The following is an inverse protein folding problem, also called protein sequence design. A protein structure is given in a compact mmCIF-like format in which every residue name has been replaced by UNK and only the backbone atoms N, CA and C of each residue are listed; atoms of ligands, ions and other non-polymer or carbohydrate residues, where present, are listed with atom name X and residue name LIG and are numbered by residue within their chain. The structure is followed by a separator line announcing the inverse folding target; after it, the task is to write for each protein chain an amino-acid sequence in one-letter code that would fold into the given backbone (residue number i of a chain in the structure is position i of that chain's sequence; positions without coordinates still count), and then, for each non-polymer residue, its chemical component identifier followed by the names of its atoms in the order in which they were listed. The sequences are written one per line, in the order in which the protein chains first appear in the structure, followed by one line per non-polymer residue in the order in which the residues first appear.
data_IF_889795787273
#
_entry.id   IF_889795787273
#
_cell.length_a   1.000
_cell.length_b   1.000
_cell.length_c   1.000
_cell.angle_alpha   90.00
_cell.angle_beta   90.00
_cell.angle_gamma   90.00
#
_symmetry.space_group_name_H-M   'P 1'
#
loop_
_entity.id
_entity.type
_entity.pdbx_description
1 polymer ?
#
# COMPACT_ATOMS: atom_id res chain seq x y z
N UNK A 1 -1.83 -19.94 -3.56
CA UNK A 1 -2.22 -18.60 -3.28
C UNK A 1 -3.65 -18.15 -3.64
N UNK A 2 -4.29 -18.35 -4.29
CA UNK A 2 -5.75 -18.01 -4.93
C UNK A 2 -7.01 -18.78 -3.90
N UNK A 3 -6.84 -19.29 -2.68
CA UNK A 3 -7.29 -20.25 -2.58
C UNK A 3 -7.21 -20.16 -0.82
N UNK A 4 -6.22 -19.83 -0.33
CA UNK A 4 -5.78 -19.55 1.29
C UNK A 4 -6.86 -19.26 2.28
N UNK A 5 -7.79 -18.19 2.06
CA UNK A 5 -9.47 -18.01 2.96
C UNK A 5 -9.73 -19.58 3.37
N UNK A 6 -9.76 -20.44 2.56
CA UNK A 6 -10.06 -21.82 2.10
C UNK A 6 -9.76 -22.18 4.02
N UNK A 7 -8.63 -22.46 3.81
CA UNK A 7 -7.45 -23.26 4.99
C UNK A 7 -7.78 -22.71 6.24
N UNK A 8 -7.68 -21.27 6.25
CA UNK A 8 -7.78 -20.47 7.22
C UNK A 8 -8.95 -20.32 7.66
N UNK A 9 -10.35 -20.39 7.41
CA UNK A 9 -11.32 -20.36 7.28
C UNK A 9 -11.81 -21.41 8.35
N UNK A 10 -11.35 -22.60 7.51
CA UNK A 10 -11.55 -23.92 8.35
C UNK A 10 -11.05 -24.19 9.77
N UNK A 11 -9.69 -23.82 9.68
CA UNK A 11 -8.70 -23.23 11.01
C UNK A 11 -9.66 -23.14 12.12
N UNK A 12 -9.97 -21.36 11.94
CA UNK A 12 -10.60 -20.45 12.62
C UNK A 12 -11.59 -20.91 13.04
N UNK A 13 -12.45 -21.69 12.42
CA UNK A 13 -14.22 -22.34 13.14
C UNK A 13 -13.66 -23.52 13.90
N UNK A 14 -12.75 -24.32 13.43
CA UNK A 14 -12.23 -25.61 14.32
C UNK A 14 -11.96 -25.53 15.78
N UNK A 15 -11.08 -23.72 15.96
CA UNK A 15 -9.97 -23.41 16.65
C UNK A 15 -11.16 -22.34 17.27
N UNK A 16 -12.50 -21.83 17.10
CA UNK A 16 -13.32 -20.81 17.51
C UNK A 16 -12.79 -19.60 17.80
N UNK A 17 -11.59 -19.10 16.72
CA UNK A 17 -10.68 -18.22 17.02
C UNK A 17 -11.74 -17.07 15.99
N UNK A 18 -11.55 -15.71 16.58
CA UNK A 18 -11.83 -14.38 15.80
C UNK A 18 -11.13 -13.83 14.91
N UNK A 19 -11.13 -13.17 14.20
CA UNK A 19 -10.16 -11.83 12.96
C UNK A 19 -9.19 -11.40 14.00
N UNK A 20 -9.61 -10.94 14.99
CA UNK A 20 -8.53 -10.53 16.22
C UNK A 20 -7.29 -11.30 16.58
N UNK A 21 -7.56 -12.26 16.58
CA UNK A 21 -6.73 -13.75 17.05
C UNK A 21 -6.06 -13.96 15.04
N UNK A 22 -6.24 -13.60 14.62
CA UNK A 22 -5.52 -13.87 12.93
C UNK A 22 -4.23 -12.17 12.51
N UNK A 23 -3.58 -12.94 11.98
CA UNK A 23 -2.07 -12.22 11.80
C UNK A 23 -2.02 -12.78 10.62
N UNK A 24 -2.17 -12.17 9.20
CA UNK A 24 -1.59 -12.91 7.56
C UNK A 24 -0.60 -11.84 7.03
N UNK A 25 0.45 -12.86 7.19
CA UNK A 25 2.02 -12.52 6.70
C UNK A 25 2.05 -12.34 5.09
N UNK A 26 2.66 -11.86 4.75
CA UNK A 26 2.20 -11.53 3.10
C UNK A 26 3.37 -10.43 2.10
N UNK A 27 3.51 -10.73 1.02
CA UNK A 27 4.41 -9.56 0.00
C UNK A 27 3.95 -8.40 -0.36
N UNK A 28 4.39 -7.80 -0.78
CA UNK A 28 3.78 -6.02 -0.60
C UNK A 28 4.31 -5.56 -1.52
N UNK A 29 3.64 -4.88 -2.57
CA UNK A 29 4.15 -4.45 -3.77
C UNK A 29 4.58 -3.20 -3.77
N UNK A 30 3.27 -2.52 -2.57
CA UNK A 30 3.51 -0.76 -2.60
C UNK A 30 4.27 -0.45 -1.86
N UNK A 31 5.07 -1.39 -1.12
CA UNK A 31 5.93 -1.44 0.31
C UNK A 31 7.67 -1.23 -0.28
N UNK A 32 8.23 -0.73 -0.14
CA UNK A 32 9.90 -0.30 -0.87
C UNK A 32 10.62 -2.10 -0.21
N UNK A 33 11.12 -2.88 -0.68
CA UNK A 33 12.02 -3.86 -0.28
C UNK A 33 12.48 -3.71 0.56
N UNK A 34 12.58 -4.54 2.06
CA UNK A 34 13.05 -4.85 3.17
C UNK A 34 12.13 -3.82 3.90
N UNK A 35 11.27 -3.15 4.13
CA UNK A 35 10.18 -2.61 4.77
C UNK A 35 8.98 -3.34 5.46
N UNK A 36 8.99 -3.50 6.61
CA UNK A 36 7.72 -3.71 7.36
C UNK A 36 6.77 -2.76 7.69
N UNK A 37 5.53 -4.09 7.32
CA UNK A 37 4.74 -2.32 8.05
C UNK A 37 3.24 -3.60 8.23
N UNK A 38 2.77 -3.25 10.29
CA UNK A 38 1.48 -4.22 10.23
C UNK A 38 0.31 -2.76 10.44
N UNK A 39 -0.54 -3.70 10.03
CA UNK A 39 -1.88 -2.77 9.65
C UNK A 39 -3.47 -3.70 10.25
N UNK A 40 -4.39 -3.00 11.09
CA UNK A 40 -5.80 -3.98 10.93
C UNK A 40 -6.81 -3.61 9.72
N UNK A 41 -7.09 -4.79 9.15
CA UNK A 41 -8.10 -4.02 8.22
C UNK A 41 -7.56 -4.01 6.94
N UNK A 42 -7.86 -2.99 6.11
CA UNK A 42 -7.69 -2.55 4.46
C UNK A 42 -7.67 -3.65 3.59
N UNK A 43 -7.84 -3.16 2.12
CA UNK A 43 -8.24 -3.66 0.82
C UNK A 43 -7.06 -4.84 1.17
N UNK A 44 -8.05 -5.42 -0.55
CA UNK A 44 -5.97 -6.42 -1.01
C UNK A 44 -5.11 -6.04 -1.47
N UNK A 45 -5.47 -4.72 -2.22
CA UNK A 45 -4.41 -4.60 -2.62
C UNK A 45 -4.18 -4.97 -4.36
N UNK A 46 -5.21 -5.97 -4.67
CA UNK A 46 -4.45 -6.78 -5.93
C UNK A 46 -4.11 -8.10 -5.57
N UNK A 47 -3.59 -8.23 -4.48
CA UNK A 47 -3.07 -9.44 -4.00
C UNK A 47 -4.17 -10.47 -3.90
N UNK A 48 -3.97 -11.92 -4.93
CA UNK A 48 -4.89 -12.99 -4.75
C UNK A 48 -5.25 -13.78 -3.21
N UNK A 49 -4.26 -13.85 -2.76
CA UNK A 49 -4.41 -14.52 -1.36
C UNK A 49 -5.36 -14.22 -0.27
N UNK A 50 -4.74 -12.51 -0.08
CA UNK A 50 -5.48 -11.73 0.65
C UNK A 50 -7.07 -11.52 0.35
N UNK A 51 -7.21 -11.54 -1.09
CA UNK A 51 -8.93 -11.09 -1.71
C UNK A 51 -9.51 -12.39 -1.23
N UNK A 52 -8.55 -14.12 -1.18
CA UNK A 52 -9.68 -15.29 -0.98
C UNK A 52 -9.90 -15.07 0.64
N UNK A 53 -8.65 -14.59 1.42
CA UNK A 53 -8.91 -14.61 3.02
C UNK A 53 -9.84 -13.40 3.44
N UNK A 54 -10.10 -12.35 2.76
CA UNK A 54 -11.43 -11.72 2.81
C UNK A 54 -12.73 -12.03 2.49
N UNK A 55 -12.79 -12.57 1.14
CA UNK A 55 -14.21 -13.54 0.63
C UNK A 55 -14.55 -14.30 2.36
N UNK A 56 -13.24 -15.22 2.60
CA UNK A 56 -13.49 -16.24 3.99
C UNK A 56 -14.26 -15.73 5.14
N UNK A 57 -13.49 -14.29 5.43
CA UNK A 57 -13.78 -14.15 6.77
C UNK A 57 -15.01 -12.91 6.77
N UNK A 58 -15.46 -12.74 5.83
CA UNK A 58 -17.32 -12.35 5.87
C UNK A 58 -17.93 -12.88 6.78
N UNK A 59 -17.50 -13.99 6.78
CA UNK A 59 -18.33 -15.13 7.74
C UNK A 59 -18.53 -15.31 8.84
N UNK A 60 -17.04 -14.07 9.64
CA UNK A 60 -17.11 -14.16 10.96
C UNK A 60 -17.36 -12.59 11.23
N UNK A 61 -17.67 -12.53 12.50
CA UNK A 61 -18.01 -11.00 13.26
C UNK A 61 -16.65 -10.12 13.10
N UNK A 62 -16.77 -8.96 12.99
CA UNK A 62 -15.30 -8.06 12.45
C UNK A 62 -14.91 -8.16 11.10
N UNK A 63 -15.27 -9.39 10.29
CA UNK A 63 -15.17 -9.46 8.80
C UNK A 63 -13.28 -9.25 8.82
N UNK A 64 -13.01 -8.59 7.78
CA UNK A 64 -11.71 -8.38 7.23
C UNK A 64 -10.99 -7.88 8.28
N UNK A 65 -11.26 -7.15 9.45
CA UNK A 65 -10.62 -6.64 10.49
C UNK A 65 -9.38 -7.62 11.13
N UNK A 66 -8.89 -8.49 10.58
CA UNK A 66 -7.22 -9.12 11.31
C UNK A 66 -6.40 -8.23 10.93
N UNK A 67 -5.14 -8.22 11.54
CA UNK A 67 -4.00 -7.97 11.81
C UNK A 67 -3.35 -8.71 10.12
N UNK A 68 -2.85 -7.46 9.55
CA UNK A 68 -1.86 -7.60 8.28
C UNK A 68 -0.58 -7.22 8.44
N UNK A 69 0.69 -7.93 8.07
CA UNK A 69 1.51 -8.06 8.76
C UNK A 69 2.40 -8.10 6.96
N UNK A 70 2.69 -6.66 6.49
CA UNK A 70 2.88 -6.32 4.83
C UNK A 70 4.50 -6.41 5.02
N UNK A 71 5.20 -7.28 3.74
CA UNK A 71 6.68 -7.60 4.00
C UNK A 71 6.46 -6.85 2.47
N UNK A 72 7.52 -5.64 2.59
CA UNK A 72 8.04 -5.05 0.87
C UNK A 72 8.75 -5.77 0.25
N UNK A 73 7.85 -5.83 -0.93
CA UNK A 73 8.90 -6.51 -1.88
C UNK A 73 9.06 -5.68 -3.12
N UNK A 74 8.37 -4.57 -3.17
CA UNK A 74 8.40 -3.24 -4.48
C UNK A 74 8.20 -3.55 -5.62
N UNK A 75 7.78 -2.96 -6.46
CA UNK A 75 6.91 -2.82 -7.42
C UNK A 75 8.25 -3.23 -8.92
N UNK A 76 7.35 -3.82 -9.54
CA UNK A 76 8.76 -4.01 -11.18
C UNK A 76 8.02 -3.00 -12.05
N UNK A 77 7.65 -2.33 -11.47
CA UNK A 77 7.37 -0.59 -12.37
C UNK A 77 6.25 -0.84 -13.41
N UNK A 78 5.76 -1.68 -13.92
CA UNK A 78 4.53 -1.87 -14.83
C UNK A 78 3.88 -3.11 -14.18
N UNK A 79 2.66 -3.26 -14.30
CA UNK A 79 1.62 -3.92 -14.43
C UNK A 79 1.54 -5.28 -14.65
N UNK A 80 1.71 -5.57 -16.05
CA UNK A 80 2.58 -6.40 -16.69
C UNK A 80 3.26 -7.33 -16.47
N UNK A 81 4.27 -7.20 -15.36
CA UNK A 81 4.95 -7.57 -15.01
C UNK A 81 5.15 -8.36 -13.50
N UNK A 82 4.22 -7.80 -12.99
CA UNK A 82 3.63 -7.96 -11.61
C UNK A 82 3.85 -9.60 -11.57
N UNK A 83 2.92 -10.29 -12.11
CA UNK A 83 2.67 -11.63 -12.27
C UNK A 83 3.78 -12.26 -12.53
N UNK A 84 4.95 -12.44 -13.24
CA UNK A 84 6.38 -12.70 -13.01
C UNK A 84 7.50 -12.31 -12.05
N UNK A 85 6.89 -11.18 -11.62
CA UNK A 85 7.89 -10.62 -10.64
C UNK A 85 7.36 -11.22 -9.50
N UNK A 86 6.04 -12.12 -8.77
CA UNK A 86 5.84 -12.45 -7.54
C UNK A 86 6.32 -13.92 -7.72
N UNK A 87 6.56 -14.25 -9.05
CA UNK A 87 6.87 -15.70 -9.01
C UNK A 87 7.96 -15.78 -9.09
N UNK A 88 9.27 -14.75 -9.16
CA UNK A 88 10.38 -14.92 -9.50
C UNK A 88 10.90 -15.43 -8.48
N UNK A 89 12.35 -16.01 -7.87
CA UNK A 89 13.06 -15.80 -6.87
C UNK A 89 13.62 -14.13 -6.89
N UNK A 90 13.95 -13.79 -5.75
CA UNK A 90 14.88 -12.68 -5.61
C UNK A 90 16.34 -12.89 -5.52
N UNK A 91 17.06 -11.30 -6.53
CA UNK A 91 18.07 -11.48 -6.62
C UNK A 91 19.22 -11.56 -5.66
N UNK A 92 20.14 -12.26 -5.96
CA UNK A 92 21.27 -12.07 -4.93
C UNK A 92 21.93 -10.58 -4.01
N UNK A 93 21.56 -9.97 -5.03
CA UNK A 93 21.65 -8.53 -4.22
C UNK A 93 21.05 -7.89 -2.75
N UNK A 94 19.55 -8.84 -2.99
CA UNK A 94 18.64 -8.76 -2.08
C UNK A 94 18.90 -10.06 -0.72
N UNK A 95 19.72 -10.65 -0.49
CA UNK A 95 19.65 -11.62 -0.09
C UNK A 95 20.33 -10.97 1.72
N UNK A 96 21.18 -9.88 1.33
CA UNK A 96 22.10 -8.70 2.67
C UNK A 96 20.84 -8.57 3.56
N UNK A 97 19.59 -7.50 3.32
CA UNK A 97 18.39 -7.38 3.98
C UNK A 97 17.67 -8.46 3.60
N UNK A 98 17.56 -9.39 3.22
CA UNK A 98 16.32 -10.50 3.21
C UNK A 98 16.61 -11.38 4.07
N UNK A 99 17.74 -11.70 4.48
CA UNK A 99 17.99 -12.78 5.46
C UNK A 99 17.89 -11.97 6.59
N UNK A 100 18.35 -10.92 6.92
CA UNK A 100 18.38 -9.83 8.03
C UNK A 100 17.13 -9.92 8.47
N UNK A 101 15.99 -9.70 7.54
CA UNK A 101 14.93 -9.43 7.73
C UNK A 101 13.42 -10.29 8.65
N UNK A 102 14.52 -11.43 7.43
CA UNK A 102 13.58 -13.07 8.11
C UNK A 102 14.57 -13.39 9.25
N UNK A 103 15.11 -13.51 9.56
CA UNK A 103 15.91 -13.76 10.87
C UNK A 103 15.32 -12.81 12.26
N UNK A 104 15.24 -11.45 11.85
CA UNK A 104 14.53 -10.96 12.96
C UNK A 104 13.37 -10.91 13.27
N UNK A 105 12.65 -11.60 11.88
CA UNK A 105 10.95 -11.45 12.10
C UNK A 105 10.44 -13.18 12.50
N UNK A 106 11.47 -14.19 12.62
CA UNK A 106 11.03 -15.18 12.71
C UNK A 106 11.67 -15.41 14.63
N UNK A 107 12.91 -14.86 15.29
CA UNK A 107 13.24 -14.67 16.60
C UNK A 107 12.38 -13.70 17.75
N UNK A 108 11.08 -13.00 16.75
CA UNK A 108 10.78 -12.12 17.13
C UNK A 108 8.66 -12.56 17.15
N UNK A 109 8.58 -13.03 16.25
CA UNK A 109 7.10 -13.65 15.78
C UNK A 109 6.54 -14.07 17.13
N UNK A 110 6.92 -14.74 18.27
CA UNK A 110 5.67 -14.76 19.13
C UNK A 110 5.59 -13.78 19.63
N UNK A 111 6.05 -11.94 19.41
CA UNK A 111 5.38 -11.13 19.96
C UNK A 111 3.82 -11.14 19.35
N UNK A 112 4.29 -11.10 17.81
CA UNK A 112 2.79 -11.12 17.12
C UNK A 112 1.47 -11.84 18.33
N UNK A 113 1.52 -12.99 18.72
CA UNK A 113 0.26 -14.26 19.29
C UNK A 113 0.13 -13.42 20.63
N UNK A 114 1.09 -12.55 21.00
CA UNK A 114 1.00 -11.88 22.54
C UNK A 114 0.33 -10.23 22.16
N UNK A 115 0.29 -10.07 21.04
CA UNK A 115 -0.73 -8.60 20.43
C UNK A 115 0.21 -7.59 20.89
N UNK A 116 1.64 -8.29 21.04
CA UNK A 116 2.83 -6.85 20.89
C UNK A 116 3.34 -6.35 19.77
N UNK A 117 1.88 -5.64 19.16
CA UNK A 117 2.78 -5.35 17.25
C UNK A 117 3.64 -3.87 17.59
N UNK A 118 3.54 -3.15 18.36
CA UNK A 118 4.51 -2.28 18.52
C UNK A 118 6.00 -2.30 19.21
N UNK A 119 6.35 -3.26 19.94
CA UNK A 119 7.71 -3.91 20.59
C UNK A 119 8.28 -4.65 19.30
N UNK A 120 7.61 -5.30 18.38
CA UNK A 120 7.87 -6.30 17.85
C UNK A 120 8.22 -5.43 16.24
N UNK A 121 7.85 -4.55 16.12
CA UNK A 121 7.62 -3.43 14.90
C UNK A 121 9.25 -2.73 15.54
N UNK A 122 9.24 -2.18 16.92
CA UNK A 122 10.47 -1.65 17.51
C UNK A 122 11.92 -2.68 17.27
N UNK A 123 12.00 -3.40 17.37
CA UNK A 123 12.79 -5.00 17.26
C UNK A 123 13.17 -5.08 15.92
N UNK A 124 12.00 -5.28 14.88
CA UNK A 124 12.38 -5.11 13.59
C UNK A 124 13.07 -4.15 12.66
N UNK A 125 13.16 -2.87 13.71
CA UNK A 125 13.44 -1.38 13.04
C UNK A 125 14.90 -1.94 13.11
N UNK A 126 15.36 -2.20 14.75
CA UNK A 126 16.73 -2.07 15.57
C UNK A 126 17.49 -2.83 14.76
N UNK A 127 16.90 -4.33 14.13
CA UNK A 127 17.72 -5.26 13.29
C UNK A 127 17.87 -4.80 12.11
N UNK A 128 16.70 -3.94 11.30
CA UNK A 128 17.59 -3.63 10.28
C UNK A 128 18.40 -2.51 9.89
N UNK A 129 18.17 -1.51 11.28
CA UNK A 129 19.09 -0.58 11.15
C UNK A 129 18.43 0.75 11.11
N UNK A 130 19.08 2.05 10.38
CA UNK A 130 18.94 2.62 9.57
C UNK A 130 18.94 2.73 7.99
N UNK A 131 18.59 1.15 7.73
CA UNK A 131 18.49 0.81 5.98
C UNK A 131 17.33 1.42 5.65
N UNK A 132 17.32 2.66 5.37
CA UNK A 132 16.36 3.57 4.93
C UNK A 132 16.92 3.62 3.69
N UNK A 133 18.53 2.44 3.65
CA UNK A 133 19.09 3.08 1.66
C UNK A 133 18.93 1.31 1.23
N UNK A 134 18.33 2.07 -0.17
CA UNK A 134 18.21 0.82 -1.16
C UNK A 134 19.38 0.26 -1.20
N UNK A 135 19.48 -1.32 -1.27
CA UNK A 135 20.49 -2.32 -1.20
C UNK A 135 20.24 -2.43 -3.11
N UNK A 136 21.07 -1.75 -3.79
CA UNK A 136 21.30 -1.79 -5.04
C UNK A 136 21.19 -0.11 -5.61
N UNK A 137 21.85 0.86 -5.44
CA UNK A 137 22.22 1.94 -5.51
C UNK A 137 22.27 1.91 -7.31
N UNK A 138 21.12 2.27 -8.05
CA UNK A 138 20.97 3.28 -9.31
C UNK A 138 21.03 4.67 -8.56
N UNK A 139 22.57 5.24 -8.44
CA UNK A 139 22.61 6.08 -8.40
C UNK A 139 22.09 7.43 -9.19
N UNK A 140 20.98 7.76 -9.33
CA UNK A 140 20.51 8.75 -10.38
C UNK A 140 21.14 9.99 -9.52
N UNK A 141 21.72 10.33 -10.42
CA UNK A 141 22.65 11.83 -10.23
C UNK A 141 21.68 12.42 -10.72
N UNK A 142 21.68 13.33 -9.15
CA UNK A 142 20.40 14.95 -9.47
C UNK A 142 20.39 15.76 -10.99
N UNK A 143 22.39 15.68 -11.41
CA UNK A 143 23.01 16.17 -12.27
C UNK A 143 22.54 15.98 -13.68
N UNK A 144 21.81 14.22 -13.90
CA UNK A 144 21.58 13.73 -15.09
C UNK A 144 19.88 13.90 -15.30
N UNK A 145 19.12 14.40 -14.38
CA UNK A 145 17.69 14.84 -14.88
C UNK A 145 17.92 16.33 -15.47
N UNK A 146 18.85 16.69 -15.93
CA UNK A 146 18.69 17.89 -16.78
C UNK A 146 18.59 17.70 -18.36
N UNK A 147 18.50 16.51 -18.59
CA UNK A 147 18.27 16.43 -20.64
C UNK A 147 16.85 15.40 -20.67
N UNK A 148 16.33 16.16 -19.83
CA UNK A 148 14.81 15.17 -20.62
C UNK A 148 14.49 16.19 -21.79
N UNK A 149 14.16 15.44 -23.17
CA UNK A 149 13.30 16.13 -23.97
C UNK A 149 12.04 16.68 -23.04
N UNK A 150 12.04 18.15 -23.74
CA UNK A 150 10.80 19.27 -23.46
C UNK A 150 9.33 17.80 -23.80
N UNK A 151 9.09 17.80 -22.31
CA UNK A 151 7.50 17.20 -21.55
C UNK A 151 6.75 17.80 -22.92
N UNK A 152 6.01 16.83 -23.94
CA UNK A 152 5.48 16.97 -25.08
C UNK A 152 3.83 18.03 -23.99
N UNK A 153 3.23 18.55 -24.25
CA UNK A 153 2.62 18.87 -23.49
C UNK A 153 1.20 17.80 -23.32
N UNK A 154 0.79 17.46 -22.68
CA UNK A 154 -0.50 16.95 -22.51
C UNK A 154 -1.28 18.01 -22.91
N UNK A 155 -2.14 16.96 -23.86
CA UNK A 155 -3.62 17.74 -24.69
C UNK A 155 -4.60 17.94 -23.31
N UNK A 156 -4.93 17.48 -22.04
CA UNK A 156 -5.41 18.09 -20.61
C UNK A 156 -5.27 19.39 -20.58
N UNK A 157 -4.43 20.02 -21.11
CA UNK A 157 -4.30 21.46 -20.89
C UNK A 157 -4.51 22.41 -21.13
N UNK A 158 -4.54 22.01 -22.44
CA UNK A 158 -5.29 22.89 -23.53
C UNK A 158 -6.96 23.08 -23.88
N UNK A 159 -7.47 22.05 -22.94
CA UNK A 159 -8.89 22.24 -22.97
C UNK A 159 -9.17 23.11 -21.61
N UNK A 160 -8.35 23.69 -21.22
CA UNK A 160 -8.93 24.23 -19.52
C UNK A 160 -8.07 25.99 -20.08
N UNK A 161 -7.08 26.56 -21.01
CA UNK A 161 -7.02 27.51 -21.19
C UNK A 161 -7.74 28.14 -22.11
N UNK A 162 -9.13 27.49 -22.67
CA UNK A 162 -10.05 27.97 -23.61
C UNK A 162 -11.38 27.98 -23.57
N UNK A 163 -11.78 27.89 -21.76
CA UNK A 163 -13.21 28.74 -21.75
C UNK A 163 -13.11 29.87 -21.13
N UNK A 164 -14.14 30.78 -22.33
CA UNK A 164 -13.96 32.06 -21.63
C UNK A 164 -14.87 32.10 -20.60
N UNK A 165 -14.70 33.20 -19.90
CA UNK A 165 -15.38 33.70 -18.41
C UNK A 165 -16.53 33.62 -18.66
N UNK A 166 -17.11 33.19 -18.32
CA UNK A 166 -19.38 32.49 -18.31
C UNK A 166 -19.63 34.31 -18.51
N UNK A 167 -20.51 34.78 -19.20
CA UNK A 167 -21.05 36.27 -19.65
C UNK A 167 -21.75 36.46 -18.40
N UNK A 168 -22.21 37.05 -16.99
CA UNK A 168 -22.58 37.12 -16.24
C UNK A 168 -23.63 38.06 -16.40
N UNK A 169 -24.90 38.01 -16.42
CA UNK A 169 -25.59 38.63 -16.83
C UNK A 169 -25.55 40.21 -15.40
N UNK A 170 -25.51 41.39 -15.80
CA UNK A 170 -25.28 42.44 -14.98
C UNK A 170 -26.68 42.85 -14.27
N UNK A 171 -28.09 42.37 -15.06
CA UNK A 171 -29.07 42.78 -14.45
C UNK A 171 -30.12 41.66 -14.80
N UNK A 172 -31.17 42.17 -13.83
CA UNK A 172 -32.40 40.55 -14.40
C UNK A 172 -32.52 40.21 -12.67
N UNK A 173 -33.63 38.97 -12.33
CA UNK A 173 -33.89 38.40 -11.47
C UNK A 173 -32.83 37.53 -11.27
N UNK A 174 -32.22 36.99 -11.69
CA UNK A 174 -30.92 35.80 -11.87
C UNK A 174 -29.82 36.37 -11.74
N UNK A 175 -29.60 38.00 -11.68
CA UNK A 175 -28.40 38.62 -11.06
C UNK A 175 -28.47 39.10 -9.66
N UNK A 176 -29.49 39.62 -9.10
CA UNK A 176 -30.39 39.84 -7.93
C UNK A 176 -29.86 38.62 -6.98
N UNK A 177 -30.24 37.46 -7.46
CA UNK A 177 -30.19 36.15 -6.84
C UNK A 177 -28.84 35.57 -6.35
N UNK A 178 -27.86 36.25 -7.18
CA UNK A 178 -26.60 35.61 -7.15
C UNK A 178 -25.53 36.93 -6.09
N UNK A 179 -25.76 37.81 -6.09
CA UNK A 179 -25.76 38.81 -5.28
C UNK A 179 -25.81 38.46 -3.45
N UNK A 180 -27.25 37.98 -3.32
CA UNK A 180 -27.20 37.44 -1.96
C UNK A 180 -27.03 35.96 -1.53
N UNK A 181 -26.51 35.02 -2.40
CA UNK A 181 -25.51 34.10 -1.96
C UNK A 181 -24.27 34.45 -2.73
N UNK A 182 -23.65 34.83 -2.82
CA UNK A 182 -22.29 35.12 -3.18
C UNK A 182 -21.69 36.36 -2.21
N UNK A 183 -22.07 37.36 -1.80
CA UNK A 183 -21.78 38.43 -1.21
C UNK A 183 -21.78 38.46 0.37
N UNK A 184 -21.99 38.14 1.02
CA UNK A 184 -21.66 37.70 2.26
C UNK A 184 -20.74 37.09 3.28
N UNK A 185 -19.26 37.79 3.01
CA UNK A 185 -18.31 37.57 4.01
C UNK A 185 -17.80 39.00 4.55
N UNK A 186 -17.62 39.28 5.71
CA UNK A 186 -17.65 40.65 6.35
C UNK A 186 -16.18 41.55 6.15
#
# INVERSE_FOLDING_TARGET
MNLSGQSIGEAMRFYKMTPADLVVIYDELDLVPGKLRIKTGGGSGGHNGIKSIDAHMQSFPGGQNYRRMRLGIGHPGAKELVHNYVLGDFAKADNEWLDTLMGAVADNVAMLARREDNSFMNRIALAMGDGNQRPGGVKTDPAQLEKAPPKAQSHIRQARQNQKKPNIPESGPMAEMLKKLLGKKD
#
